data_IF_936521819236
#
_entry.id   IF_936521819236
#
_cell.length_a   1.000
_cell.length_b   1.000
_cell.length_c   1.000
_cell.angle_alpha   90.00
_cell.angle_beta   90.00
_cell.angle_gamma   90.00
#
_symmetry.space_group_name_H-M   'P 1'
#
loop_
_entity.id
_entity.type
_entity.pdbx_description
1 polymer ?
#
# COMPACT_ATOMS: atom_id res chain seq x y z
N UNK A 1 57.89 -31.27 21.88
CA UNK A 1 56.31 -31.32 21.36
C UNK A 1 55.59 -30.74 21.57
N UNK A 2 54.82 -30.00 21.16
CA UNK A 2 54.01 -28.51 21.72
C UNK A 2 52.77 -29.59 21.37
N UNK A 3 51.51 -29.98 22.38
CA UNK A 3 50.58 -30.28 22.51
C UNK A 3 49.47 -29.59 22.72
N UNK A 4 49.04 -29.14 20.87
CA UNK A 4 47.41 -28.68 20.38
C UNK A 4 46.69 -30.09 20.86
N UNK A 5 45.71 -30.21 21.57
CA UNK A 5 44.11 -29.15 21.73
C UNK A 5 43.73 -29.94 23.04
N UNK A 6 42.32 -29.08 23.74
CA UNK A 6 40.79 -28.99 23.11
C UNK A 6 40.29 -27.78 23.99
N UNK A 7 40.62 -26.58 22.69
CA UNK A 7 39.54 -25.09 23.36
C UNK A 7 38.87 -24.98 22.09
N UNK A 8 39.64 -25.52 20.74
CA UNK A 8 39.28 -24.71 19.71
C UNK A 8 37.80 -25.80 19.17
N UNK A 9 37.30 -26.56 19.70
CA UNK A 9 36.01 -27.42 19.13
C UNK A 9 34.56 -26.28 19.24
N UNK A 10 34.52 -26.22 20.37
CA UNK A 10 33.45 -24.73 20.76
C UNK A 10 33.21 -24.15 20.34
N UNK A 11 34.09 -23.78 18.79
CA UNK A 11 33.32 -22.14 18.30
C UNK A 11 32.81 -22.62 17.18
N UNK A 12 32.40 -23.76 16.84
CA UNK A 12 31.55 -24.26 15.35
C UNK A 12 30.29 -24.82 16.02
N UNK A 13 29.92 -24.42 17.15
CA UNK A 13 28.43 -25.29 17.25
C UNK A 13 27.30 -24.10 17.26
N UNK A 14 27.66 -23.24 16.92
CA UNK A 14 26.88 -21.28 17.03
C UNK A 14 26.59 -21.21 15.82
N UNK A 15 26.13 -22.20 14.45
CA UNK A 15 26.11 -21.92 13.19
C UNK A 15 24.64 -22.45 12.94
N UNK A 16 23.48 -22.37 14.26
CA UNK A 16 22.54 -23.10 13.90
C UNK A 16 21.68 -21.73 13.00
N UNK A 17 21.61 -22.00 11.70
CA UNK A 17 21.02 -20.90 11.67
C UNK A 17 19.58 -19.89 11.84
N UNK A 18 19.64 -18.82 12.07
CA UNK A 18 18.42 -17.83 12.35
C UNK A 18 17.26 -18.27 10.86
N UNK A 19 16.42 -19.22 10.67
CA UNK A 19 15.64 -19.23 9.94
C UNK A 19 14.57 -18.29 9.67
N UNK A 20 14.66 -17.00 9.42
CA UNK A 20 13.78 -16.15 9.21
C UNK A 20 12.95 -16.59 8.11
N UNK A 21 11.92 -17.62 8.31
CA UNK A 21 10.71 -18.03 7.52
C UNK A 21 9.22 -17.41 8.55
N UNK A 22 9.32 -16.13 7.86
CA UNK A 22 7.98 -15.91 7.75
C UNK A 22 7.59 -15.71 6.19
N UNK A 23 7.28 -16.56 5.41
CA UNK A 23 6.44 -16.41 4.37
C UNK A 23 5.17 -16.51 5.62
N UNK A 24 4.35 -15.62 5.94
CA UNK A 24 2.57 -15.64 6.33
C UNK A 24 1.69 -15.71 4.67
N UNK A 25 1.06 -16.72 5.10
CA UNK A 25 0.82 -17.31 3.73
C UNK A 25 -0.16 -16.00 3.58
N UNK A 26 0.10 -15.56 2.21
CA UNK A 26 -0.51 -14.55 1.87
C UNK A 26 -1.87 -14.96 0.41
N UNK A 27 -2.69 -15.69 1.74
CA UNK A 27 -3.94 -16.60 1.24
C UNK A 27 -4.76 -16.07 1.77
N UNK A 28 -5.95 -16.16 0.29
CA UNK A 28 -6.80 -15.78 0.21
C UNK A 28 -8.36 -16.49 0.86
N UNK A 29 -9.19 -16.01 1.82
CA UNK A 29 -9.96 -16.62 2.85
C UNK A 29 -10.08 -18.25 1.93
N UNK A 30 -10.47 -19.17 2.47
CA UNK A 30 -10.76 -20.78 1.73
C UNK A 30 -12.38 -20.49 1.22
N UNK A 31 -12.40 -21.06 -0.31
CA UNK A 31 -13.40 -20.39 -1.02
C UNK A 31 -13.41 -19.03 -1.53
N UNK A 32 -12.78 -18.29 -1.33
CA UNK A 32 -13.07 -16.78 -2.26
C UNK A 32 -11.74 -16.56 -3.35
N UNK A 33 -11.83 -15.78 -4.20
CA UNK A 33 -11.13 -15.24 -4.61
C UNK A 33 -9.25 -14.93 -4.71
N UNK A 34 -8.57 -15.47 -4.96
CA UNK A 34 -7.29 -15.48 -4.47
C UNK A 34 -6.61 -14.17 -5.31
N UNK A 35 -7.22 -13.53 -6.35
CA UNK A 35 -6.18 -12.82 -7.48
C UNK A 35 -7.24 -11.93 -7.97
N UNK A 36 -6.85 -10.65 -8.45
CA UNK A 36 -7.26 -9.95 -9.88
C UNK A 36 -6.05 -9.10 -10.33
N UNK A 37 -5.94 -9.94 -12.04
CA UNK A 37 -5.02 -9.09 -12.80
C UNK A 37 -3.69 -10.19 -12.02
N UNK A 38 -2.91 -9.11 -11.80
CA UNK A 38 -1.18 -9.76 -10.47
C UNK A 38 -1.41 -9.26 -9.51
N UNK A 39 -2.45 -9.17 -8.67
CA UNK A 39 -2.61 -8.68 -7.73
C UNK A 39 -3.42 -10.07 -6.35
N UNK A 40 -2.48 -10.27 -5.98
CA UNK A 40 -3.07 -11.39 -4.81
C UNK A 40 -3.59 -10.62 -3.49
N UNK A 41 -4.69 -11.33 -3.15
CA UNK A 41 -5.43 -10.91 -2.07
C UNK A 41 -6.22 -11.40 -0.60
N UNK A 42 -4.84 -11.16 -0.33
CA UNK A 42 -4.61 -11.99 0.95
C UNK A 42 -5.92 -11.86 2.05
N UNK A 43 -6.26 -12.72 3.13
CA UNK A 43 -6.87 -12.53 4.15
C UNK A 43 -6.30 -11.08 4.83
N UNK A 44 -7.37 -10.48 5.47
CA UNK A 44 -8.59 -9.94 5.66
C UNK A 44 -9.24 -9.26 4.46
N UNK A 45 -8.77 -9.00 3.43
CA UNK A 45 -9.28 -8.43 2.26
C UNK A 45 -9.71 -9.62 0.99
N UNK A 46 -10.89 -8.88 0.69
CA UNK A 46 -11.50 -10.06 -0.04
C UNK A 46 -12.61 -9.42 -1.42
N UNK A 47 -12.99 -9.90 -2.20
CA UNK A 47 -13.99 -10.02 -2.83
C UNK A 47 -15.30 -10.77 -2.94
N UNK A 48 -16.49 -10.10 -2.46
CA UNK A 48 -17.65 -10.35 -2.82
C UNK A 48 -18.25 -11.14 -0.99
N UNK A 49 -19.32 -11.33 -0.14
CA UNK A 49 -19.82 -11.41 0.91
C UNK A 49 -19.05 -12.79 1.19
N UNK A 50 -18.87 -12.68 2.59
CA UNK A 50 -18.31 -13.51 3.63
C UNK A 50 -16.86 -13.29 3.08
N UNK A 51 -16.06 -12.99 2.08
CA UNK A 51 -14.57 -13.20 1.66
C UNK A 51 -13.59 -12.21 2.32
N UNK A 52 -14.04 -11.14 2.98
CA UNK A 52 -13.12 -10.14 3.71
C UNK A 52 -14.17 -9.91 5.34
N UNK A 53 -12.94 -9.69 6.29
CA UNK A 53 -13.12 -9.36 7.37
C UNK A 53 -14.41 -8.57 7.90
N UNK A 54 -14.39 -7.45 7.21
CA UNK A 54 -15.23 -5.99 7.81
C UNK A 54 -15.43 -5.33 7.22
N UNK A 55 -16.39 -4.38 6.99
CA UNK A 55 -16.34 -2.75 6.60
C UNK A 55 -15.16 -2.30 5.74
N UNK A 56 -14.82 -1.97 4.98
CA UNK A 56 -13.44 -1.06 4.65
C UNK A 56 -12.07 -2.20 4.17
N UNK A 57 -12.57 -3.60 4.29
CA UNK A 57 -11.69 -4.79 3.56
C UNK A 57 -12.23 -5.34 2.44
N UNK A 58 -13.13 -5.14 2.09
CA UNK A 58 -14.04 -5.39 0.81
C UNK A 58 -13.68 -4.36 -0.06
N UNK A 59 -13.14 -5.07 -1.35
CA UNK A 59 -12.81 -4.56 -2.84
C UNK A 59 -13.32 -5.14 -4.15
N UNK A 60 -13.35 -4.42 -4.66
CA UNK A 60 -13.35 -4.70 -6.06
C UNK A 60 -12.35 -5.39 -7.45
N UNK A 61 -12.89 -5.97 -8.50
CA UNK A 61 -12.36 -6.41 -9.32
C UNK A 61 -13.11 -6.03 -10.64
N UNK A 62 -12.14 -5.46 -11.57
CA UNK A 62 -12.84 -4.55 -13.24
C UNK A 62 -11.61 -4.49 -13.33
N UNK A 63 -12.17 -4.98 -14.66
CA UNK A 63 -10.67 -5.29 -15.95
C UNK A 63 -9.24 -5.61 -15.13
N UNK A 64 -9.62 -6.75 -14.61
CA UNK A 64 -7.83 -7.35 -13.82
C UNK A 64 -7.68 -6.25 -13.10
N UNK A 65 -7.93 -4.76 -12.52
CA UNK A 65 -7.61 -4.22 -11.88
C UNK A 65 -8.36 -4.26 -10.31
N UNK A 66 -7.69 -3.90 -9.16
CA UNK A 66 -8.21 -4.22 -7.83
C UNK A 66 -8.38 -2.71 -7.52
N UNK A 67 -9.97 -2.58 -6.58
CA UNK A 67 -10.24 -0.95 -6.41
C UNK A 67 -10.80 -1.56 -4.51
N UNK A 68 -10.58 -0.20 -3.95
CA UNK A 68 -11.13 -0.43 -3.26
C UNK A 68 -12.56 -0.03 -2.81
N UNK A 69 -13.22 -1.10 -2.30
CA UNK A 69 -14.91 -0.81 -2.61
C UNK A 69 -15.45 0.18 -1.67
N UNK A 70 -16.68 1.05 -1.84
CA UNK A 70 -17.40 1.97 -1.61
C UNK A 70 -16.43 3.20 -1.33
N UNK A 71 -15.25 3.46 -2.08
CA UNK A 71 -14.71 4.86 -1.70
C UNK A 71 -15.10 5.45 -3.60
N UNK A 72 -15.43 6.59 -2.97
CA UNK A 72 -16.02 7.79 -3.54
C UNK A 72 -14.84 8.26 -4.81
N UNK A 73 -13.96 8.04 -4.68
CA UNK A 73 -12.39 8.42 -5.63
C UNK A 73 -12.38 6.94 -6.36
N UNK A 74 -12.79 5.65 -6.38
CA UNK A 74 -12.43 4.87 -7.06
C UNK A 74 -10.55 4.25 -6.78
N UNK A 75 -10.54 4.16 -5.51
CA UNK A 75 -9.31 4.04 -5.64
C UNK A 75 -8.67 2.74 -5.66
N UNK A 76 -7.63 2.42 -6.53
CA UNK A 76 -6.90 1.25 -7.41
C UNK A 76 -5.85 0.80 -6.10
N UNK A 77 -5.55 -0.18 -5.92
CA UNK A 77 -5.00 -1.12 -4.40
C UNK A 77 -3.65 -1.69 -6.12
N UNK A 78 -2.71 -1.88 -6.02
CA UNK A 78 -1.54 -2.34 -6.63
C UNK A 78 -0.29 -2.96 -6.21
N UNK A 79 -0.91 -3.41 -4.72
CA UNK A 79 -0.06 -3.48 -4.18
C UNK A 79 -0.25 -3.83 -2.26
N UNK A 80 -0.50 -5.31 -2.14
CA UNK A 80 -1.12 -5.42 -0.18
C UNK A 80 0.31 -6.00 0.83
N UNK A 81 0.55 -5.35 1.59
CA UNK A 81 1.89 -6.20 2.11
C UNK A 81 1.51 -6.45 3.23
N UNK A 82 1.18 -7.64 3.88
CA UNK A 82 0.81 -7.60 5.14
C UNK A 82 1.87 -7.78 6.37
N UNK A 83 2.79 -8.25 6.38
CA UNK A 83 4.19 -8.20 6.98
C UNK A 83 4.38 -6.51 7.00
N UNK A 84 4.52 -5.48 5.98
CA UNK A 84 4.16 -4.05 6.43
C UNK A 84 2.96 -3.36 6.92
N UNK A 85 1.84 -4.33 7.13
CA UNK A 85 0.73 -3.27 7.39
C UNK A 85 0.15 -2.43 6.59
N UNK A 86 0.40 -2.73 5.35
CA UNK A 86 0.29 -1.39 4.69
C UNK A 86 -0.42 -1.97 3.28
N UNK A 87 -1.72 -0.71 2.62
CA UNK A 87 -1.49 -0.94 1.13
C UNK A 87 -1.12 0.14 0.39
N UNK A 88 -0.64 -0.53 -0.88
CA UNK A 88 -0.49 0.77 -1.74
C UNK A 88 -1.68 0.91 -2.58
N UNK A 89 -1.64 2.41 -3.25
CA UNK A 89 -2.67 2.40 -3.37
C UNK A 89 -2.36 3.86 -4.71
N UNK A 90 -3.40 3.83 -5.74
CA UNK A 90 -2.74 5.12 -6.43
C UNK A 90 -4.44 6.44 -6.20
N UNK A 91 -3.69 7.53 -5.85
CA UNK A 91 -4.71 8.48 -6.20
C UNK A 91 -5.05 8.93 -6.78
N UNK A 92 -5.96 10.17 -7.25
CA UNK A 92 -6.49 10.89 -7.98
C UNK A 92 -5.18 11.66 -8.32
N UNK A 93 -5.25 12.49 -9.46
CA UNK A 93 -4.28 13.67 -9.99
C UNK A 93 -5.33 14.91 -9.63
N UNK A 94 -4.81 16.09 -8.89
CA UNK A 94 -5.27 17.17 -9.34
C UNK A 94 -4.47 17.92 -9.90
N UNK A 95 -5.34 18.89 -11.15
CA UNK A 95 -5.31 19.50 -12.13
C UNK A 95 -6.06 21.00 -12.00
N UNK A 96 -5.24 22.31 -12.03
CA UNK A 96 -5.70 23.04 -12.70
C UNK A 96 -5.28 24.11 -13.56
N UNK A 97 -6.09 24.61 -14.31
CA UNK A 97 -5.16 25.83 -15.28
C UNK A 97 -5.51 26.79 -14.95
N UNK A 98 -4.69 27.93 -15.82
CA UNK A 98 -4.62 29.25 -15.16
C UNK A 98 -6.04 29.76 -15.75
N UNK A 99 -6.43 30.83 -15.72
CA UNK A 99 -8.31 31.54 -15.84
C UNK A 99 -9.12 30.25 -15.62
N UNK A 100 -9.30 29.44 -14.95
CA UNK A 100 -10.62 28.53 -14.94
C UNK A 100 -10.70 28.35 -13.43
N UNK A 101 -12.25 29.24 -13.11
CA UNK A 101 -12.77 29.59 -11.25
C UNK A 101 -12.91 28.45 -10.96
N UNK A 102 -12.98 27.24 -11.88
CA UNK A 102 -13.12 26.07 -11.10
C UNK A 102 -11.93 25.52 -10.60
N UNK A 103 -11.99 25.24 -9.04
CA UNK A 103 -10.92 24.87 -7.99
C UNK A 103 -10.36 23.24 -8.71
N UNK A 104 -9.27 23.08 -8.88
CA UNK A 104 -9.00 21.65 -9.05
C UNK A 104 -8.39 21.41 -7.77
N UNK A 105 -9.18 20.35 -7.52
CA UNK A 105 -9.04 19.67 -6.21
C UNK A 105 -8.98 17.92 -6.35
N UNK A 106 -8.34 17.29 -6.08
CA UNK A 106 -8.02 15.58 -5.75
C UNK A 106 -8.57 15.89 -4.40
N UNK A 107 -9.79 14.17 -3.99
CA UNK A 107 -9.12 14.13 -2.44
C UNK A 107 -9.54 12.74 -2.51
N UNK A 108 -8.69 12.01 -1.85
CA UNK A 108 -9.03 10.46 -1.43
C UNK A 108 -9.16 10.09 -0.58
N UNK A 109 -10.23 10.01 0.15
CA UNK A 109 -10.66 9.25 1.32
C UNK A 109 -10.82 7.83 1.58
N UNK A 110 -9.48 7.40 2.18
CA UNK A 110 -9.12 5.81 2.82
C UNK A 110 -10.46 5.44 3.86
N UNK A 111 -10.64 4.49 3.46
CA UNK A 111 -11.57 3.95 4.88
C UNK A 111 -11.53 4.52 5.93
N UNK A 112 -12.49 4.41 7.06
CA UNK A 112 -11.93 4.81 8.26
C UNK A 112 -10.50 4.29 9.45
N UNK A 113 -10.60 2.75 8.62
CA UNK A 113 -9.79 1.59 8.97
C UNK A 113 -8.45 1.83 8.87
N UNK A 114 -8.43 2.82 7.77
CA UNK A 114 -6.39 3.17 7.05
C UNK A 114 -6.20 4.52 7.58
N UNK A 115 -4.62 4.37 7.85
CA UNK A 115 -4.04 6.03 7.94
C UNK A 115 -2.71 6.36 6.86
N UNK A 116 -2.90 7.37 6.13
CA UNK A 116 -2.14 7.50 4.89
C UNK A 116 -0.42 7.70 5.27
N UNK A 117 0.41 6.96 5.12
CA UNK A 117 1.83 6.55 5.49
C UNK A 117 2.96 7.88 5.77
N UNK A 118 2.99 8.76 6.50
CA UNK A 118 3.57 10.01 5.92
C UNK A 118 5.76 10.25 5.54
N UNK A 119 5.65 9.11 6.23
CA UNK A 119 6.97 8.22 5.51
C UNK A 119 7.19 6.83 4.17
N UNK A 120 6.05 7.16 3.96
CA UNK A 120 5.63 6.40 2.33
C UNK A 120 5.20 6.95 1.64
N UNK A 121 4.49 7.62 1.67
CA UNK A 121 3.97 8.42 0.87
C UNK A 121 5.20 9.60 0.25
N UNK A 122 4.92 9.77 -1.35
CA UNK A 122 5.58 10.65 -1.85
C UNK A 122 4.55 11.68 -2.74
N UNK A 123 4.22 12.73 -2.54
CA UNK A 123 4.04 13.92 -3.06
C UNK A 123 4.34 14.36 -4.15
N UNK A 124 4.05 14.89 -5.34
CA UNK A 124 4.71 15.30 -6.42
C UNK A 124 3.87 16.29 -7.06
N UNK A 125 4.14 17.58 -7.14
CA UNK A 125 3.79 18.36 -7.72
C UNK A 125 4.41 19.02 -8.80
N UNK A 126 3.63 19.30 -9.74
CA UNK A 126 4.28 19.65 -11.11
C UNK A 126 3.63 21.04 -11.69
N UNK A 127 4.55 22.29 -11.37
CA UNK A 127 3.94 23.23 -12.48
C UNK A 127 4.82 23.24 -13.78
N UNK A 128 4.17 24.82 -14.57
CA UNK A 128 4.43 24.75 -15.47
C UNK A 128 6.44 24.75 -15.74
N UNK A 129 6.82 25.67 -14.78
CA UNK A 129 8.45 25.59 -15.31
C UNK A 129 9.19 25.01 -13.63
N UNK A 130 8.75 24.64 -12.81
CA UNK A 130 9.28 24.08 -11.62
C UNK A 130 8.79 22.64 -10.84
N UNK A 131 9.42 22.13 -10.33
CA UNK A 131 9.15 21.18 -9.26
C UNK A 131 8.73 21.66 -8.01
N UNK A 132 7.37 21.03 -7.50
CA UNK A 132 7.47 21.48 -5.86
C UNK A 132 6.58 20.32 -5.50
N UNK A 133 7.20 19.97 -4.10
CA UNK A 133 6.63 18.69 -3.35
C UNK A 133 6.00 19.38 -1.96
N UNK A 134 4.30 19.44 -2.06
CA UNK A 134 4.03 19.62 -0.52
C UNK A 134 3.73 18.76 -0.10
N UNK A 135 3.20 18.60 1.02
CA UNK A 135 3.07 17.67 2.02
C UNK A 135 1.56 18.23 2.47
N UNK A 136 -0.03 17.62 1.53
CA UNK A 136 -0.97 18.02 2.54
C UNK A 136 -1.53 16.37 3.43
N UNK A 137 -1.04 16.29 4.52
CA UNK A 137 -1.66 14.67 4.81
C UNK A 137 -2.68 15.37 5.70
N UNK A 138 -3.99 14.55 6.01
CA UNK A 138 -4.57 14.67 6.82
C UNK A 138 -5.11 13.27 7.19
N UNK A 139 -5.51 12.88 8.19
CA UNK A 139 -5.71 11.56 9.07
C UNK A 139 -6.17 10.50 8.58
N UNK A 140 -7.54 11.44 7.24
CA UNK A 140 -8.10 10.58 6.80
C UNK A 140 -8.56 10.14 5.46
N UNK A 141 -7.70 10.87 4.60
CA UNK A 141 -7.61 11.63 3.20
C UNK A 141 -6.80 12.05 2.61
N UNK A 142 -5.92 12.32 1.47
CA UNK A 142 -5.09 13.72 0.70
C UNK A 142 -5.99 14.03 -0.02
N UNK A 143 -5.74 15.33 0.23
CA UNK A 143 -5.94 16.65 -0.73
C UNK A 143 -5.17 17.66 -1.52
N UNK A 144 -5.67 17.50 -2.56
CA UNK A 144 -4.15 17.84 -3.41
C UNK A 144 -5.12 19.19 -3.89
N UNK A 145 -4.17 20.28 -3.83
CA UNK A 145 -4.75 21.46 -5.10
C UNK A 145 -3.67 21.59 -6.08
N UNK A 146 -3.68 22.11 -7.08
CA UNK A 146 -3.23 22.35 -8.24
C UNK A 146 -2.90 24.09 -8.54
N UNK A 147 -1.74 24.00 -9.70
CA UNK A 147 -1.63 25.22 -10.04
C UNK A 147 -0.08 24.70 -10.89
N UNK A 148 -0.04 25.62 -12.50
CA UNK A 148 -0.99 25.79 -13.50
C UNK A 148 -0.64 24.49 -14.40
N UNK A 149 -1.04 24.87 -15.60
CA UNK A 149 -1.38 23.82 -17.17
C UNK A 149 -1.14 25.16 -17.68
N UNK A 150 0.18 25.08 -18.18
CA UNK A 150 0.85 24.87 -19.66
C UNK A 150 2.22 24.27 -20.34
#
# INVERSE_FOLDING_TARGET
MARVLPCTTFAFALLIASIKSSNSSTMAKPGCRETCGDLSIPYPFGIGPGCFYGPGFDISCEDNRTFMHNSSSRVEIYNISLLGGQARVNTLIASKCYGSDTSGWASTQTAQLFTLSGKANKLTALDATHLHSWEATTNTGLKLGASPCA
#
